data_IF_037925654612
#
_entry.id   IF_037925654612
#
_cell.length_a   1.000
_cell.length_b   1.000
_cell.length_c   1.000
_cell.angle_alpha   90.00
_cell.angle_beta   90.00
_cell.angle_gamma   90.00
#
_symmetry.space_group_name_H-M   'P 1'
#
loop_
_entity.id
_entity.type
_entity.pdbx_description
1 polymer ?
2 polymer ?
3 branched ?
4 non-polymer ?
5 non-polymer ?
#
# COMPACT_ATOMS: atom_id res chain seq x y z
N UNK A 1 -11.86 -14.32 -13.34
CA UNK A 1 -10.71 -14.75 -12.54
C UNK A 1 -9.80 -13.58 -12.25
N UNK A 2 -8.77 -13.82 -11.43
CA UNK A 2 -7.83 -12.76 -11.04
C UNK A 2 -7.00 -12.36 -12.26
N UNK A 3 -7.01 -11.09 -12.62
CA UNK A 3 -6.28 -10.65 -13.82
C UNK A 3 -4.78 -10.81 -13.66
N UNK A 4 -4.10 -10.85 -14.80
CA UNK A 4 -2.67 -11.08 -14.88
C UNK A 4 -2.05 -10.11 -15.86
N UNK A 5 -0.93 -9.50 -15.48
CA UNK A 5 -0.29 -8.50 -16.29
C UNK A 5 0.87 -9.07 -17.09
N UNK A 6 0.78 -8.93 -18.40
CA UNK A 6 1.80 -9.42 -19.32
C UNK A 6 2.07 -8.35 -20.37
N UNK A 7 3.34 -8.16 -20.71
CA UNK A 7 3.74 -7.17 -21.69
C UNK A 7 3.65 -7.79 -23.08
N UNK A 8 2.86 -7.17 -23.95
CA UNK A 8 2.75 -7.54 -25.36
C UNK A 8 2.79 -6.28 -26.21
N UNK A 9 3.60 -6.31 -27.26
CA UNK A 9 3.74 -5.18 -28.19
C UNK A 9 4.11 -3.90 -27.45
N UNK A 10 5.06 -4.02 -26.52
CA UNK A 10 5.59 -2.89 -25.76
C UNK A 10 4.56 -2.20 -24.88
N UNK A 11 3.48 -2.91 -24.51
CA UNK A 11 2.44 -2.34 -23.67
C UNK A 11 1.97 -3.37 -22.66
N UNK A 12 1.65 -2.90 -21.46
CA UNK A 12 1.14 -3.77 -20.41
C UNK A 12 -0.31 -4.11 -20.71
N UNK A 13 -0.64 -5.40 -20.64
CA UNK A 13 -1.97 -5.88 -20.94
C UNK A 13 -2.41 -6.87 -19.88
N UNK A 14 -3.73 -7.03 -19.74
CA UNK A 14 -4.30 -8.02 -18.84
C UNK A 14 -4.67 -9.25 -19.68
N UNK A 15 -4.08 -10.38 -19.32
CA UNK A 15 -4.30 -11.63 -20.04
C UNK A 15 -3.94 -12.78 -19.12
N UNK A 16 -4.92 -13.60 -18.77
CA UNK A 16 -4.71 -14.74 -17.90
C UNK A 16 -4.05 -15.90 -18.67
N UNK A 17 -3.56 -16.88 -17.91
CA UNK A 17 -2.76 -17.98 -18.46
C UNK A 17 -3.52 -18.71 -19.57
N UNK A 18 -4.86 -18.72 -19.51
CA UNK A 18 -5.64 -19.36 -20.55
C UNK A 18 -5.69 -18.57 -21.85
N UNK A 19 -5.29 -17.30 -21.82
CA UNK A 19 -5.29 -16.43 -22.99
C UNK A 19 -3.88 -16.18 -23.53
N UNK A 20 -2.92 -17.05 -23.18
CA UNK A 20 -1.53 -16.88 -23.60
C UNK A 20 -1.23 -17.74 -24.84
N UNK A 21 -0.56 -17.13 -25.80
CA UNK A 21 -0.12 -17.85 -27.00
C UNK A 21 1.19 -18.57 -26.71
N UNK A 22 1.55 -19.51 -27.60
CA UNK A 22 2.75 -20.31 -27.40
C UNK A 22 4.02 -19.48 -27.41
N UNK A 23 3.98 -18.27 -27.99
CA UNK A 23 5.16 -17.41 -27.99
C UNK A 23 5.54 -16.99 -26.56
N UNK A 24 4.57 -16.97 -25.64
CA UNK A 24 4.84 -16.56 -24.27
C UNK A 24 5.52 -17.69 -23.51
N UNK A 25 6.67 -17.39 -22.92
CA UNK A 25 7.48 -18.37 -22.23
C UNK A 25 7.51 -18.10 -20.74
N UNK A 26 7.17 -19.10 -19.95
CA UNK A 26 7.23 -19.05 -18.48
C UNK A 26 8.20 -20.14 -18.04
N UNK A 27 9.46 -19.77 -17.78
CA UNK A 27 10.48 -20.77 -17.49
C UNK A 27 10.67 -21.04 -16.01
N UNK A 28 10.18 -20.17 -15.13
CA UNK A 28 10.24 -20.44 -13.69
C UNK A 28 9.22 -19.55 -12.98
N UNK A 29 8.91 -19.93 -11.73
CA UNK A 29 8.02 -19.13 -10.90
C UNK A 29 8.61 -17.76 -10.57
N UNK A 30 9.92 -17.59 -10.73
CA UNK A 30 10.54 -16.29 -10.47
C UNK A 30 9.98 -15.21 -11.39
N UNK A 31 9.52 -15.58 -12.59
CA UNK A 31 8.92 -14.60 -13.48
C UNK A 31 7.58 -14.10 -12.96
N UNK A 32 6.95 -14.84 -12.04
CA UNK A 32 5.67 -14.43 -11.48
C UNK A 32 5.93 -13.52 -10.29
N UNK A 33 5.24 -12.37 -10.26
CA UNK A 33 5.45 -11.38 -9.22
C UNK A 33 4.12 -10.84 -8.74
N UNK A 34 4.02 -10.65 -7.43
CA UNK A 34 2.90 -9.94 -6.81
C UNK A 34 3.44 -8.64 -6.21
N UNK A 35 2.81 -7.52 -6.57
CA UNK A 35 3.32 -6.21 -6.18
C UNK A 35 2.20 -5.40 -5.52
N UNK A 36 2.60 -4.45 -4.68
CA UNK A 36 1.67 -3.53 -4.04
C UNK A 36 1.92 -2.11 -4.52
N UNK A 37 0.83 -1.41 -4.85
CA UNK A 37 0.89 -0.05 -5.38
C UNK A 37 0.09 0.88 -4.49
N UNK A 38 0.64 2.06 -4.20
CA UNK A 38 0.03 2.97 -3.24
C UNK A 38 -1.00 3.86 -3.89
N UNK A 39 -2.13 4.07 -3.19
CA UNK A 39 -3.17 4.96 -3.69
C UNK A 39 -2.66 6.39 -3.92
N UNK A 40 -1.60 6.80 -3.21
CA UNK A 40 -1.01 8.11 -3.47
C UNK A 40 -0.68 8.30 -4.93
N UNK A 41 -0.16 7.26 -5.58
CA UNK A 41 0.24 7.36 -6.97
C UNK A 41 -0.90 7.65 -7.92
N UNK A 42 -2.14 7.48 -7.47
CA UNK A 42 -3.32 7.80 -8.26
C UNK A 42 -3.87 9.20 -7.97
N UNK A 43 -3.25 9.94 -7.05
CA UNK A 43 -3.67 11.30 -6.75
C UNK A 43 -4.73 11.46 -5.69
N UNK A 44 -4.87 10.50 -4.77
CA UNK A 44 -5.87 10.64 -3.71
C UNK A 44 -5.34 11.59 -2.64
N UNK A 45 -6.27 12.24 -1.94
CA UNK A 45 -5.89 13.14 -0.86
C UNK A 45 -5.39 12.35 0.35
N UNK A 46 -4.19 12.67 0.80
CA UNK A 46 -3.51 11.89 1.83
C UNK A 46 -3.47 12.58 3.20
N UNK A 47 -4.15 13.71 3.36
CA UNK A 47 -4.26 14.32 4.68
C UNK A 47 -5.17 13.49 5.58
N UNK A 48 -4.90 13.55 6.89
CA UNK A 48 -5.62 12.70 7.84
C UNK A 48 -7.15 12.85 7.73
N UNK A 49 -7.72 14.06 7.68
CA UNK A 49 -9.19 14.14 7.56
C UNK A 49 -9.75 13.47 6.31
N UNK A 50 -9.04 13.56 5.19
CA UNK A 50 -9.53 12.93 3.97
C UNK A 50 -9.37 11.41 4.01
N UNK A 51 -8.21 10.93 4.48
CA UNK A 51 -7.95 9.50 4.49
C UNK A 51 -8.92 8.75 5.39
N UNK A 52 -9.23 9.32 6.56
CA UNK A 52 -10.05 8.60 7.53
C UNK A 52 -11.48 8.43 7.06
N UNK A 53 -11.99 9.35 6.24
CA UNK A 53 -13.34 9.21 5.72
C UNK A 53 -13.48 8.04 4.78
N UNK A 54 -12.36 7.52 4.25
CA UNK A 54 -12.36 6.35 3.40
C UNK A 54 -12.41 5.04 4.16
N UNK A 55 -12.45 5.08 5.50
CA UNK A 55 -12.44 3.89 6.32
C UNK A 55 -13.67 3.88 7.22
N UNK A 56 -14.25 2.70 7.41
CA UNK A 56 -15.46 2.58 8.20
C UNK A 56 -15.55 1.22 8.87
N UNK A 57 -16.36 1.17 9.92
CA UNK A 57 -16.52 -0.06 10.70
C UNK A 57 -17.70 -0.87 10.18
N UNK A 58 -17.57 -2.20 10.32
CA UNK A 58 -18.52 -3.15 9.78
C UNK A 58 -18.40 -4.44 10.57
N UNK A 59 -19.49 -5.18 10.67
CA UNK A 59 -19.52 -6.48 11.32
C UNK A 59 -20.01 -7.55 10.36
N UNK A 60 -19.79 -8.80 10.76
CA UNK A 60 -20.24 -9.93 9.98
C UNK A 60 -19.36 -10.34 8.82
N UNK A 61 -18.26 -9.62 8.57
CA UNK A 61 -17.36 -9.93 7.47
C UNK A 61 -16.00 -10.37 8.00
N UNK A 62 -15.59 -11.62 7.80
CA UNK A 62 -14.28 -12.07 8.30
C UNK A 62 -13.14 -11.37 7.57
N UNK A 63 -12.11 -10.93 8.30
CA UNK A 63 -10.95 -10.33 7.63
C UNK A 63 -10.18 -11.35 6.81
N UNK A 64 -9.46 -10.84 5.82
CA UNK A 64 -8.68 -11.67 4.91
C UNK A 64 -7.34 -10.98 4.64
N UNK A 65 -6.31 -11.79 4.42
CA UNK A 65 -4.95 -11.31 4.21
C UNK A 65 -4.37 -12.01 2.97
N UNK A 66 -3.73 -11.25 2.10
CA UNK A 66 -3.03 -11.76 0.92
C UNK A 66 -1.65 -11.14 0.89
N UNK A 67 -0.66 -11.90 0.45
CA UNK A 67 0.70 -11.40 0.48
C UNK A 67 1.13 -10.83 -0.87
N UNK A 68 2.15 -9.99 -0.83
CA UNK A 68 2.77 -9.41 -2.01
C UNK A 68 4.27 -9.27 -1.74
N UNK A 69 5.07 -9.33 -2.81
CA UNK A 69 6.51 -9.49 -2.67
C UNK A 69 7.26 -8.17 -2.67
N UNK A 70 6.71 -7.12 -3.28
CA UNK A 70 7.42 -5.87 -3.44
C UNK A 70 6.42 -4.72 -3.35
N UNK A 71 6.85 -3.62 -2.76
CA UNK A 71 5.98 -2.47 -2.56
C UNK A 71 6.64 -1.18 -2.99
N UNK A 72 5.89 -0.09 -2.83
CA UNK A 72 6.31 1.23 -3.24
C UNK A 72 6.62 2.08 -2.01
N UNK A 73 7.74 2.80 -2.05
CA UNK A 73 8.05 3.79 -1.03
C UNK A 73 6.91 4.80 -0.94
N UNK A 74 6.33 4.92 0.24
CA UNK A 74 5.20 5.81 0.45
C UNK A 74 5.66 7.12 1.07
N UNK A 75 4.89 8.18 0.80
CA UNK A 75 5.08 9.44 1.50
C UNK A 75 4.23 9.52 2.75
N UNK A 76 3.03 8.96 2.74
CA UNK A 76 2.08 9.05 3.84
C UNK A 76 1.65 7.67 4.24
N UNK A 77 1.75 7.38 5.54
CA UNK A 77 1.23 6.16 6.15
C UNK A 77 0.43 6.55 7.38
N UNK A 78 -0.24 5.57 7.97
CA UNK A 78 -1.14 5.85 9.07
C UNK A 78 -0.99 4.78 10.14
N UNK A 79 -1.12 5.20 11.40
CA UNK A 79 -1.01 4.32 12.55
C UNK A 79 -2.10 4.72 13.53
N UNK A 80 -3.13 3.88 13.66
CA UNK A 80 -4.33 4.23 14.41
C UNK A 80 -4.33 3.55 15.78
N UNK A 81 -4.68 4.32 16.79
CA UNK A 81 -4.95 3.80 18.13
C UNK A 81 -6.24 4.46 18.59
N UNK A 82 -7.36 3.76 18.41
CA UNK A 82 -8.69 4.31 18.66
C UNK A 82 -9.38 3.47 19.72
N UNK A 83 -10.00 4.14 20.70
CA UNK A 83 -10.80 3.50 21.72
C UNK A 83 -12.22 4.08 21.70
N UNK A 84 -13.16 3.29 22.22
CA UNK A 84 -14.51 3.80 22.44
C UNK A 84 -14.51 4.73 23.66
N UNK A 85 -15.55 5.56 23.81
CA UNK A 85 -15.56 6.48 24.96
C UNK A 85 -15.41 5.80 26.31
N UNK A 86 -15.93 4.57 26.48
CA UNK A 86 -15.74 3.85 27.73
C UNK A 86 -14.35 3.24 27.88
N UNK A 87 -13.49 3.37 26.87
CA UNK A 87 -12.10 2.97 26.99
C UNK A 87 -11.74 1.65 26.34
N UNK A 88 -12.71 0.88 25.86
CA UNK A 88 -12.40 -0.37 25.20
C UNK A 88 -11.76 -0.13 23.83
N UNK A 89 -10.81 -0.99 23.46
CA UNK A 89 -10.12 -0.83 22.18
C UNK A 89 -11.06 -1.08 21.01
N UNK A 90 -10.87 -0.33 19.94
CA UNK A 90 -11.68 -0.47 18.73
C UNK A 90 -11.04 -1.35 17.67
N UNK A 91 -9.72 -1.40 17.60
CA UNK A 91 -9.04 -2.15 16.55
C UNK A 91 -8.34 -3.37 17.14
N UNK A 92 -8.30 -4.48 16.40
CA UNK A 92 -7.62 -5.67 16.91
C UNK A 92 -6.11 -5.48 16.94
N UNK A 93 -5.47 -6.10 17.92
CA UNK A 93 -4.01 -6.15 17.93
C UNK A 93 -3.51 -6.84 16.67
N UNK A 94 -2.34 -6.43 16.21
CA UNK A 94 -1.77 -7.01 15.01
C UNK A 94 -1.53 -8.50 15.21
N UNK A 95 -2.00 -9.36 14.31
CA UNK A 95 -1.71 -10.80 14.42
C UNK A 95 -0.22 -11.06 14.32
N UNK A 96 0.19 -12.23 14.81
CA UNK A 96 1.60 -12.59 14.78
C UNK A 96 2.11 -12.62 13.35
N UNK A 97 3.25 -11.96 13.11
CA UNK A 97 3.85 -11.93 11.81
C UNK A 97 3.45 -10.75 10.94
N UNK A 98 2.59 -9.87 11.42
CA UNK A 98 2.15 -8.71 10.64
C UNK A 98 2.79 -7.47 11.25
N UNK A 99 3.77 -6.92 10.53
CA UNK A 99 4.51 -5.72 10.88
C UNK A 99 4.07 -4.56 10.00
N UNK A 100 4.52 -3.36 10.37
CA UNK A 100 4.11 -2.17 9.67
C UNK A 100 4.75 -2.06 8.30
N UNK A 101 4.23 -1.10 7.52
CA UNK A 101 4.76 -0.83 6.20
C UNK A 101 6.20 -0.35 6.31
N UNK A 102 7.11 -0.87 5.48
CA UNK A 102 8.55 -0.65 5.73
C UNK A 102 9.10 0.70 5.28
N UNK A 103 8.42 1.43 4.41
CA UNK A 103 8.96 2.67 3.84
C UNK A 103 7.91 3.77 3.89
N UNK A 104 7.99 4.62 4.90
CA UNK A 104 7.08 5.76 5.05
C UNK A 104 7.90 7.02 5.31
N UNK A 105 7.63 8.07 4.51
CA UNK A 105 8.27 9.35 4.78
C UNK A 105 7.63 10.04 5.98
N UNK A 106 6.30 9.99 6.09
CA UNK A 106 5.57 10.53 7.21
C UNK A 106 4.58 9.48 7.71
N UNK A 107 4.65 9.17 9.00
CA UNK A 107 3.70 8.28 9.63
C UNK A 107 2.74 9.14 10.44
N UNK A 108 1.47 9.16 10.02
CA UNK A 108 0.44 9.94 10.71
C UNK A 108 -0.15 9.05 11.80
N UNK A 109 0.36 9.19 13.02
CA UNK A 109 -0.14 8.43 14.17
C UNK A 109 -1.32 9.19 14.76
N UNK A 110 -2.47 8.52 14.83
CA UNK A 110 -3.71 9.14 15.30
C UNK A 110 -4.18 8.37 16.54
N UNK A 111 -4.33 9.10 17.64
CA UNK A 111 -4.93 8.57 18.87
C UNK A 111 -6.22 9.33 19.13
N UNK A 112 -7.30 8.62 19.41
CA UNK A 112 -8.56 9.28 19.63
C UNK A 112 -9.65 8.32 20.03
N UNK A 113 -10.89 8.81 19.97
CA UNK A 113 -12.05 8.03 20.36
C UNK A 113 -13.14 8.17 19.31
N UNK A 114 -14.05 7.19 19.31
CA UNK A 114 -15.19 7.19 18.42
C UNK A 114 -16.18 6.11 18.82
N UNK A 115 -17.40 6.17 18.26
CA UNK A 115 -18.38 5.13 18.58
C UNK A 115 -17.95 3.73 18.19
N UNK A 116 -17.23 3.58 17.07
CA UNK A 116 -16.75 2.29 16.59
C UNK A 116 -17.88 1.27 16.48
N UNK A 117 -18.83 1.58 15.59
CA UNK A 117 -20.01 0.75 15.41
C UNK A 117 -19.72 -0.36 14.39
N UNK A 118 -18.80 -1.25 14.77
CA UNK A 118 -18.42 -2.36 13.93
C UNK A 118 -17.21 -3.12 14.44
N UNK A 119 -17.14 -4.43 14.14
CA UNK A 119 -16.05 -5.25 14.67
C UNK A 119 -14.72 -4.93 14.01
N UNK A 120 -14.73 -4.62 12.72
CA UNK A 120 -13.48 -4.34 12.02
C UNK A 120 -13.65 -3.10 11.16
N UNK A 121 -12.53 -2.43 10.90
CA UNK A 121 -12.49 -1.25 10.05
C UNK A 121 -12.00 -1.63 8.67
N UNK A 122 -12.83 -1.39 7.66
CA UNK A 122 -12.55 -1.74 6.27
C UNK A 122 -12.34 -0.48 5.44
N UNK A 123 -11.89 -0.69 4.21
CA UNK A 123 -11.75 0.40 3.24
C UNK A 123 -13.05 0.52 2.45
N UNK A 124 -13.66 1.71 2.49
CA UNK A 124 -14.96 1.92 1.85
C UNK A 124 -14.89 1.86 0.34
N UNK A 125 -13.74 2.13 -0.26
CA UNK A 125 -13.56 2.01 -1.70
C UNK A 125 -13.09 0.63 -2.13
N UNK A 126 -12.92 -0.31 -1.19
CA UNK A 126 -12.49 -1.65 -1.51
C UNK A 126 -10.99 -1.84 -1.63
N UNK A 127 -10.20 -0.81 -1.38
CA UNK A 127 -8.75 -0.94 -1.42
C UNK A 127 -8.26 -1.77 -0.24
N UNK A 128 -6.95 -1.97 -0.16
CA UNK A 128 -6.33 -2.74 0.91
C UNK A 128 -5.50 -1.84 1.80
N UNK A 129 -5.26 -2.33 3.01
CA UNK A 129 -4.28 -1.74 3.91
C UNK A 129 -2.99 -2.54 3.79
N UNK A 130 -1.92 -1.88 3.36
CA UNK A 130 -0.66 -2.55 3.07
C UNK A 130 0.24 -2.50 4.30
N UNK A 131 0.59 -3.66 4.80
CA UNK A 131 1.56 -3.88 5.86
C UNK A 131 2.86 -4.41 5.25
N UNK A 132 3.72 -4.98 6.07
CA UNK A 132 5.00 -5.49 5.58
C UNK A 132 4.78 -6.74 4.75
N UNK A 133 4.75 -6.58 3.43
CA UNK A 133 4.55 -7.67 2.48
C UNK A 133 3.26 -8.45 2.72
N UNK A 134 2.33 -7.89 3.52
CA UNK A 134 1.02 -8.48 3.72
C UNK A 134 -0.03 -7.40 3.55
N UNK A 135 -1.07 -7.71 2.80
CA UNK A 135 -2.16 -6.78 2.54
C UNK A 135 -3.42 -7.32 3.20
N UNK A 136 -4.07 -6.47 3.98
CA UNK A 136 -5.24 -6.88 4.72
C UNK A 136 -6.45 -6.06 4.29
N UNK A 137 -7.63 -6.64 4.49
CA UNK A 137 -8.86 -5.90 4.30
C UNK A 137 -9.26 -5.07 5.51
N UNK A 138 -8.53 -5.17 6.63
CA UNK A 138 -8.90 -4.49 7.87
C UNK A 138 -7.70 -3.81 8.49
N UNK A 139 -7.97 -2.85 9.37
CA UNK A 139 -6.95 -2.08 10.06
C UNK A 139 -6.61 -2.76 11.38
N UNK A 140 -5.32 -2.85 11.69
CA UNK A 140 -4.86 -3.38 12.96
C UNK A 140 -4.38 -2.26 13.86
N UNK A 141 -4.61 -2.41 15.16
CA UNK A 141 -4.26 -1.39 16.14
C UNK A 141 -2.77 -1.11 16.15
N UNK A 142 -2.42 0.17 16.13
CA UNK A 142 -1.04 0.59 16.31
C UNK A 142 -0.06 0.09 15.29
N UNK A 143 -0.51 -0.28 14.09
CA UNK A 143 0.36 -0.84 13.06
C UNK A 143 0.35 0.07 11.84
N UNK A 144 1.54 0.47 11.42
CA UNK A 144 1.68 1.40 10.30
C UNK A 144 1.29 0.73 8.99
N UNK A 145 0.40 1.38 8.23
CA UNK A 145 -0.07 0.84 6.96
C UNK A 145 -0.10 1.93 5.91
N UNK A 146 -0.12 1.50 4.64
CA UNK A 146 -0.36 2.37 3.51
C UNK A 146 -1.56 1.85 2.74
N UNK A 147 -2.44 2.76 2.31
CA UNK A 147 -3.54 2.34 1.44
C UNK A 147 -3.00 1.94 0.08
N UNK A 148 -3.53 0.86 -0.47
CA UNK A 148 -2.98 0.38 -1.73
C UNK A 148 -3.77 -0.75 -2.33
N UNK A 149 -3.25 -1.25 -3.45
CA UNK A 149 -3.87 -2.30 -4.24
C UNK A 149 -2.77 -3.21 -4.78
N UNK A 150 -3.16 -4.43 -5.15
CA UNK A 150 -2.22 -5.49 -5.50
C UNK A 150 -2.38 -5.86 -6.97
N UNK A 151 -1.26 -6.06 -7.65
CA UNK A 151 -1.24 -6.55 -9.01
C UNK A 151 -0.40 -7.81 -9.10
N UNK A 152 -0.68 -8.62 -10.12
CA UNK A 152 0.04 -9.86 -10.40
C UNK A 152 0.55 -9.81 -11.83
N UNK A 153 1.83 -10.13 -12.03
CA UNK A 153 2.47 -9.95 -13.32
C UNK A 153 3.28 -11.18 -13.73
N UNK A 154 3.40 -11.34 -15.05
CA UNK A 154 4.40 -12.20 -15.68
C UNK A 154 5.49 -11.29 -16.21
N UNK A 155 6.69 -11.45 -15.70
CA UNK A 155 7.80 -10.71 -16.27
C UNK A 155 8.27 -11.37 -17.56
N UNK A 156 8.63 -10.59 -18.58
CA UNK A 156 9.33 -11.17 -19.74
C UNK A 156 10.62 -11.82 -19.30
N UNK A 157 10.95 -12.94 -19.95
CA UNK A 157 12.14 -13.71 -19.59
C UNK A 157 13.42 -12.92 -19.84
N UNK A 180 20.49 8.25 -1.66
CA UNK A 180 19.29 8.63 -0.91
C UNK A 180 18.92 7.58 0.13
N UNK A 181 19.09 7.93 1.41
CA UNK A 181 18.73 7.04 2.48
C UNK A 181 17.25 7.08 2.80
N UNK A 182 16.88 6.35 3.85
CA UNK A 182 15.50 6.25 4.30
C UNK A 182 15.32 7.07 5.57
N UNK A 183 14.43 8.06 5.50
CA UNK A 183 14.11 8.94 6.63
C UNK A 183 12.61 8.87 6.88
N UNK A 184 12.22 8.67 8.15
CA UNK A 184 10.82 8.57 8.52
C UNK A 184 10.54 9.49 9.69
N UNK A 185 9.46 10.27 9.59
CA UNK A 185 9.07 11.23 10.61
C UNK A 185 7.65 10.95 11.07
N UNK A 186 7.44 10.93 12.39
CA UNK A 186 6.13 10.64 12.98
C UNK A 186 5.42 11.94 13.31
N UNK A 187 4.16 12.04 12.89
CA UNK A 187 3.33 13.22 13.11
C UNK A 187 2.10 12.77 13.88
N UNK A 188 1.92 13.32 15.09
CA UNK A 188 0.93 12.81 16.03
C UNK A 188 -0.32 13.70 16.03
N UNK A 189 -1.48 13.05 16.16
CA UNK A 189 -2.77 13.72 16.12
C UNK A 189 -3.68 13.18 17.21
N UNK A 190 -4.61 14.02 17.64
CA UNK A 190 -5.70 13.63 18.53
C UNK A 190 -7.02 13.76 17.79
N UNK A 191 -7.93 12.83 18.04
CA UNK A 191 -9.22 12.84 17.36
C UNK A 191 -10.35 12.59 18.35
N UNK A 192 -11.48 13.23 18.10
CA UNK A 192 -12.72 12.95 18.82
C UNK A 192 -13.80 12.64 17.81
N UNK A 193 -14.68 11.72 18.16
CA UNK A 193 -15.74 11.31 17.24
C UNK A 193 -15.17 10.74 15.96
N UNK A 194 -14.23 9.82 16.10
CA UNK A 194 -13.54 9.24 14.94
C UNK A 194 -14.51 8.41 14.11
N UNK A 195 -14.31 8.45 12.79
CA UNK A 195 -15.13 7.66 11.88
C UNK A 195 -16.59 8.05 11.87
N UNK A 196 -16.89 9.34 11.98
CA UNK A 196 -18.25 9.85 11.95
C UNK A 196 -18.32 11.04 11.01
N UNK A 197 -19.54 11.55 10.81
CA UNK A 197 -19.77 12.75 10.01
C UNK A 197 -19.31 14.02 10.72
N UNK A 198 -19.01 13.95 12.03
CA UNK A 198 -18.51 15.10 12.79
C UNK A 198 -17.26 14.67 13.55
N UNK A 199 -16.10 14.75 12.88
CA UNK A 199 -14.82 14.38 13.47
C UNK A 199 -13.93 15.61 13.57
N UNK A 200 -13.27 15.76 14.71
CA UNK A 200 -12.34 16.85 14.94
C UNK A 200 -10.95 16.30 15.22
N UNK A 201 -9.93 16.98 14.70
CA UNK A 201 -8.54 16.58 14.84
C UNK A 201 -7.71 17.71 15.40
N UNK A 202 -6.65 17.35 16.12
CA UNK A 202 -5.68 18.31 16.64
C UNK A 202 -4.29 17.76 16.37
N UNK A 203 -3.48 18.52 15.64
CA UNK A 203 -2.06 18.21 15.55
C UNK A 203 -1.39 18.46 16.90
N UNK A 204 -0.53 17.53 17.31
CA UNK A 204 0.07 17.56 18.64
C UNK A 204 1.50 18.06 18.57
N UNK A 205 1.80 19.09 19.36
CA UNK A 205 3.15 19.62 19.49
C UNK A 205 3.85 19.05 20.72
N UNK A 206 3.14 18.96 21.84
CA UNK A 206 3.52 18.12 22.98
C UNK A 206 2.25 17.66 23.67
N UNK A 207 2.40 17.14 24.89
CA UNK A 207 1.26 16.59 25.62
C UNK A 207 0.23 17.66 25.99
N UNK A 208 0.60 18.94 25.93
CA UNK A 208 -0.29 20.03 26.33
C UNK A 208 -0.45 21.14 25.30
N UNK A 209 0.22 21.05 24.15
CA UNK A 209 0.14 22.07 23.12
C UNK A 209 -0.38 21.46 21.82
N UNK A 210 -1.43 22.06 21.25
CA UNK A 210 -2.14 21.49 20.13
C UNK A 210 -2.48 22.58 19.13
N UNK A 211 -2.69 22.16 17.88
CA UNK A 211 -3.11 23.04 16.80
C UNK A 211 -4.35 22.42 16.16
N UNK A 212 -5.40 23.22 15.97
CA UNK A 212 -6.54 22.75 15.20
C UNK A 212 -6.10 22.45 13.78
N UNK A 213 -6.53 21.30 13.26
CA UNK A 213 -6.03 20.80 11.99
C UNK A 213 -7.04 21.02 10.89
N UNK A 214 -6.55 21.35 9.70
CA UNK A 214 -7.38 21.54 8.52
C UNK A 214 -6.85 20.67 7.39
N UNK A 215 -7.74 20.35 6.46
CA UNK A 215 -7.37 19.46 5.35
C UNK A 215 -6.24 20.04 4.51
N UNK A 216 -6.11 21.37 4.47
CA UNK A 216 -5.10 22.00 3.63
C UNK A 216 -3.69 21.78 4.16
N UNK A 217 -3.54 21.36 5.42
CA UNK A 217 -2.23 21.37 6.07
C UNK A 217 -1.43 20.17 5.58
N UNK A 218 -0.38 20.43 4.81
CA UNK A 218 0.53 19.41 4.33
C UNK A 218 1.46 18.94 5.45
N UNK A 219 2.07 17.76 5.31
CA UNK A 219 3.03 17.32 6.33
C UNK A 219 4.19 18.28 6.52
N UNK A 220 4.71 18.85 5.42
CA UNK A 220 5.82 19.80 5.53
C UNK A 220 5.39 21.06 6.26
N UNK A 221 4.16 21.52 6.01
CA UNK A 221 3.65 22.69 6.74
C UNK A 221 3.52 22.38 8.23
N UNK A 222 3.05 21.19 8.57
CA UNK A 222 2.94 20.81 9.98
C UNK A 222 4.30 20.75 10.65
N UNK A 223 5.31 20.24 9.93
CA UNK A 223 6.65 20.17 10.50
C UNK A 223 7.24 21.55 10.72
N UNK A 224 7.03 22.47 9.76
CA UNK A 224 7.54 23.83 9.91
C UNK A 224 6.76 24.60 10.96
N UNK A 225 5.46 24.32 11.08
CA UNK A 225 4.68 24.89 12.18
C UNK A 225 5.22 24.43 13.52
N UNK A 226 5.52 23.12 13.65
CA UNK A 226 6.07 22.61 14.90
C UNK A 226 7.41 23.24 15.21
N UNK A 227 8.26 23.40 14.19
CA UNK A 227 9.56 24.04 14.41
C UNK A 227 9.39 25.49 14.87
N UNK A 228 8.49 26.23 14.22
CA UNK A 228 8.30 27.64 14.55
C UNK A 228 7.82 27.81 15.99
N UNK A 229 6.87 26.97 16.41
CA UNK A 229 6.33 27.08 17.76
C UNK A 229 7.40 26.81 18.81
N UNK A 230 8.26 25.81 18.55
CA UNK A 230 9.32 25.50 19.50
C UNK A 230 10.40 26.59 19.51
N UNK A 231 10.85 27.04 18.34
CA UNK A 231 12.06 27.84 18.23
C UNK A 231 11.94 29.23 18.84
N UNK A 232 10.73 29.69 19.17
CA UNK A 232 10.59 31.00 19.78
C UNK A 232 9.63 31.03 20.97
N UNK A 233 9.09 29.88 21.39
CA UNK A 233 8.42 29.79 22.67
C UNK A 233 6.92 29.97 22.69
N UNK A 234 6.18 29.20 21.87
CA UNK A 234 4.73 29.21 21.91
C UNK A 234 4.15 27.97 22.60
N UNK A 235 4.99 27.14 23.20
CA UNK A 235 4.49 25.97 23.91
C UNK A 235 3.79 26.39 25.20
N UNK A 236 2.87 25.56 25.66
CA UNK A 236 2.12 25.84 26.89
C UNK A 236 3.06 25.94 28.09
N UNK A 237 3.17 27.12 28.66
CA UNK A 237 3.97 27.34 29.86
C UNK A 237 3.16 27.20 31.15
N UNK A 238 2.00 26.55 31.07
CA UNK A 238 1.18 26.23 32.24
C UNK A 238 0.95 24.71 32.24
N UNK A 239 0.06 24.26 33.13
CA UNK A 239 -0.36 22.86 33.16
C UNK A 239 -1.68 22.64 32.43
N UNK A 240 -2.22 23.68 31.79
CA UNK A 240 -3.46 23.56 31.04
C UNK A 240 -3.25 23.26 29.56
N UNK A 241 -4.35 22.91 28.90
CA UNK A 241 -4.32 22.48 27.50
C UNK A 241 -4.41 23.72 26.61
N UNK A 242 -3.31 24.04 25.93
CA UNK A 242 -3.23 25.19 25.05
C UNK A 242 -3.49 24.74 23.60
N UNK A 243 -4.51 25.31 22.97
CA UNK A 243 -4.91 24.94 21.62
C UNK A 243 -4.81 26.18 20.74
N UNK A 244 -4.03 26.09 19.66
CA UNK A 244 -3.85 27.20 18.73
C UNK A 244 -4.82 27.09 17.57
N UNK A 245 -4.72 28.02 16.64
CA UNK A 245 -5.52 28.01 15.42
C UNK A 245 -4.79 28.78 14.35
N UNK A 246 -4.73 28.23 13.14
CA UNK A 246 -4.12 28.90 12.00
C UNK A 246 -5.25 29.51 11.17
N UNK A 247 -5.21 30.83 11.01
CA UNK A 247 -6.27 31.54 10.33
C UNK A 247 -6.25 31.22 8.83
N UNK A 248 -7.40 31.33 8.16
CA UNK A 248 -7.47 30.90 6.74
C UNK A 248 -6.56 31.69 5.82
N UNK A 249 -6.09 32.88 6.20
CA UNK A 249 -5.23 33.65 5.31
C UNK A 249 -3.88 32.99 5.07
N UNK A 250 -3.50 32.02 5.91
CA UNK A 250 -2.23 31.32 5.74
C UNK A 250 -2.44 30.06 4.91
N UNK A 257 0.63 20.39 -5.79
CA UNK A 257 -0.43 19.41 -5.58
C UNK A 257 0.14 18.07 -5.16
N UNK A 258 0.44 17.22 -6.14
CA UNK A 258 1.01 15.91 -5.83
C UNK A 258 2.41 16.06 -5.27
N UNK A 259 2.78 15.14 -4.36
CA UNK A 259 4.05 15.25 -3.68
C UNK A 259 5.24 15.03 -4.62
N UNK A 260 5.04 14.30 -5.71
CA UNK A 260 6.14 13.97 -6.61
C UNK A 260 6.37 15.02 -7.69
N UNK A 261 5.49 16.00 -7.83
CA UNK A 261 5.60 16.98 -8.90
C UNK A 261 5.97 18.38 -8.43
N UNK A 262 5.92 18.65 -7.12
CA UNK A 262 6.23 19.98 -6.60
C UNK A 262 7.69 20.36 -6.83
N UNK A 275 4.73 35.50 10.88
CA UNK A 275 3.57 34.99 11.61
C UNK A 275 3.52 35.55 13.02
N UNK A 276 2.31 35.91 13.47
CA UNK A 276 2.09 36.49 14.79
C UNK A 276 1.23 35.56 15.62
N UNK A 277 1.58 35.43 16.90
CA UNK A 277 0.86 34.55 17.82
C UNK A 277 0.15 35.38 18.87
N UNK A 278 -1.15 35.16 19.02
CA UNK A 278 -1.98 35.82 20.02
C UNK A 278 -2.86 34.80 20.72
N UNK A 279 -3.23 35.10 21.96
CA UNK A 279 -4.07 34.23 22.78
C UNK A 279 -5.37 34.95 23.07
N UNK A 280 -6.49 34.27 22.80
CA UNK A 280 -7.81 34.85 23.03
C UNK A 280 -8.44 34.28 24.29
N UNK A 441 -8.04 26.69 26.51
CA UNK A 441 -7.46 27.98 26.17
C UNK A 441 -7.19 28.09 24.67
N UNK A 442 -8.17 28.61 23.93
CA UNK A 442 -8.04 28.79 22.48
C UNK A 442 -7.09 29.94 22.17
N UNK A 443 -6.71 30.07 20.90
CA UNK A 443 -5.80 31.12 20.47
C UNK A 443 -5.85 31.31 18.95
N UNK A 444 -4.92 32.11 18.44
CA UNK A 444 -4.87 32.41 17.02
C UNK A 444 -3.42 32.63 16.58
N UNK A 445 -3.15 32.48 15.29
CA UNK A 445 -1.80 32.61 14.78
C UNK A 445 -1.79 33.13 13.34
N UNK A 446 -1.76 34.45 13.19
CA UNK A 446 -1.72 35.07 11.87
C UNK A 446 -0.32 34.98 11.28
N UNK B 1 -7.20 -7.94 -22.84
CA UNK B 1 -7.61 -6.55 -22.90
C UNK B 1 -6.44 -5.61 -22.67
N UNK B 2 -6.54 -4.40 -23.21
CA UNK B 2 -5.47 -3.40 -22.99
C UNK B 2 -5.79 -2.61 -21.71
N UNK B 3 -4.75 -2.08 -21.08
CA UNK B 3 -4.95 -1.36 -19.79
C UNK B 3 -5.08 0.14 -20.07
N UNK B 4 -6.24 0.72 -19.76
CA UNK B 4 -6.45 2.18 -19.94
C UNK B 4 -6.50 2.86 -18.55
N UNK B 5 -5.49 3.66 -18.23
CA UNK B 5 -5.39 4.36 -16.96
C UNK B 5 -6.50 5.40 -16.84
N UNK B 6 -7.43 5.19 -15.91
CA UNK B 6 -8.57 6.07 -15.70
C UNK B 6 -8.49 6.75 -14.33
N UNK B 7 -7.27 7.10 -13.90
CA UNK B 7 -7.04 7.67 -12.58
C UNK B 7 -6.85 9.19 -12.68
N UNK B 8 -7.21 9.92 -11.64
CA UNK B 8 -6.98 11.38 -11.66
C UNK B 8 -5.52 11.76 -11.85
N UNK B 9 -4.60 10.93 -11.37
CA UNK B 9 -3.17 11.19 -11.47
C UNK B 9 -2.44 9.88 -11.64
N UNK B 10 -1.19 9.97 -12.09
CA UNK B 10 -0.30 8.83 -12.21
C UNK B 10 1.11 9.31 -11.89
N UNK B 11 1.66 8.85 -10.77
CA UNK B 11 3.07 9.08 -10.51
C UNK B 11 3.87 8.24 -11.49
N UNK B 12 4.53 8.84 -12.48
CA UNK B 12 5.20 8.04 -13.52
C UNK B 12 6.44 7.31 -13.03
N UNK B 13 6.90 7.58 -11.82
CA UNK B 13 8.11 6.97 -11.29
C UNK B 13 7.75 6.02 -10.16
N UNK B 14 8.48 4.91 -10.09
CA UNK B 14 8.21 3.86 -9.11
C UNK B 14 9.48 3.64 -8.29
N UNK B 15 9.49 4.19 -7.08
CA UNK B 15 10.57 3.92 -6.13
C UNK B 15 10.11 2.74 -5.28
N UNK B 16 10.70 1.58 -5.50
CA UNK B 16 10.16 0.37 -4.90
C UNK B 16 11.13 -0.22 -3.89
N UNK B 17 10.56 -1.05 -3.01
CA UNK B 17 11.30 -1.85 -2.06
C UNK B 17 10.89 -3.30 -2.25
N UNK B 18 11.83 -4.20 -2.02
CA UNK B 18 11.56 -5.63 -2.05
C UNK B 18 12.63 -6.32 -1.18
N UNK B 19 12.65 -7.64 -1.21
CA UNK B 19 13.65 -8.43 -0.51
C UNK B 19 14.43 -9.24 -1.54
N UNK B 20 15.70 -9.49 -1.23
CA UNK B 20 16.54 -10.33 -2.08
C UNK B 20 16.50 -11.76 -1.53
N UNK B 21 15.80 -12.64 -2.23
CA UNK B 21 15.70 -14.03 -1.79
C UNK B 21 17.04 -14.74 -1.89
N UNK B 22 17.73 -14.59 -3.03
CA UNK B 22 19.06 -15.18 -3.14
C UNK B 22 20.03 -14.51 -2.17
N UNK B 23 19.89 -13.19 -1.97
CA UNK B 23 20.59 -12.44 -0.94
C UNK B 23 22.02 -12.85 -0.66
N UNK B 24 22.86 -12.87 -1.69
CA UNK B 24 24.24 -13.32 -1.55
C UNK B 24 24.91 -12.69 -0.33
N UNK B 25 25.25 -13.54 0.63
CA UNK B 25 25.69 -13.08 1.94
C UNK B 25 27.15 -12.63 1.92
N UNK B 26 27.50 -11.84 2.93
CA UNK B 26 28.86 -11.35 3.13
C UNK B 26 29.32 -11.91 4.47
N UNK B 27 29.98 -13.06 4.43
CA UNK B 27 30.45 -13.70 5.64
C UNK B 27 29.35 -14.41 6.41
N UNK B 28 29.08 -13.94 7.63
CA UNK B 28 28.11 -14.58 8.51
C UNK B 28 26.76 -13.88 8.50
N UNK B 29 26.52 -12.97 7.56
CA UNK B 29 25.30 -12.18 7.57
C UNK B 29 24.06 -13.02 7.33
N UNK B 30 24.20 -14.21 6.75
CA UNK B 30 23.05 -15.07 6.49
C UNK B 30 22.52 -15.76 7.75
N UNK B 31 23.37 -15.92 8.76
CA UNK B 31 22.97 -16.52 10.03
C UNK B 31 21.99 -15.58 10.72
N UNK B 32 20.78 -16.04 11.06
CA UNK B 32 19.78 -15.12 11.64
C UNK B 32 20.25 -14.44 12.92
N UNK B 33 21.07 -15.11 13.73
CA UNK B 33 21.55 -14.50 14.97
C UNK B 33 22.49 -13.33 14.70
N UNK B 34 23.26 -13.37 13.60
CA UNK B 34 24.18 -12.29 13.25
C UNK B 34 23.63 -11.34 12.20
N UNK B 35 22.55 -11.70 11.51
CA UNK B 35 22.11 -10.98 10.34
C UNK B 35 21.28 -9.75 10.66
N UNK B 36 20.75 -9.09 9.63
CA UNK B 36 19.98 -7.87 9.86
C UNK B 36 18.69 -8.14 10.60
N UNK B 37 18.18 -7.09 11.25
CA UNK B 37 16.86 -7.14 11.86
C UNK B 37 15.79 -7.08 10.76
N UNK B 38 14.53 -7.13 11.18
CA UNK B 38 13.42 -7.15 10.23
C UNK B 38 13.38 -5.87 9.41
N UNK B 39 13.89 -4.77 9.95
CA UNK B 39 13.85 -3.48 9.26
C UNK B 39 14.94 -3.31 8.20
N UNK B 40 15.97 -4.15 8.21
CA UNK B 40 17.08 -3.97 7.29
C UNK B 40 17.30 -5.09 6.28
N UNK B 41 16.22 -5.73 5.85
CA UNK B 41 16.31 -6.84 4.90
C UNK B 41 15.94 -6.40 3.49
N UNK B 42 15.68 -5.12 3.28
CA UNK B 42 15.11 -4.64 2.03
C UNK B 42 16.18 -4.11 1.09
N UNK B 43 16.00 -4.37 -0.19
CA UNK B 43 16.72 -3.66 -1.24
C UNK B 43 15.75 -2.69 -1.88
N UNK B 44 16.28 -1.81 -2.73
CA UNK B 44 15.48 -0.79 -3.38
C UNK B 44 15.87 -0.66 -4.84
N UNK B 45 14.95 -0.11 -5.62
CA UNK B 45 15.22 0.20 -7.02
C UNK B 45 14.31 1.32 -7.48
N UNK B 46 14.69 1.90 -8.62
CA UNK B 46 13.92 2.97 -9.26
C UNK B 46 13.61 2.57 -10.69
N UNK B 47 12.36 2.79 -11.10
CA UNK B 47 11.89 2.35 -12.40
C UNK B 47 11.07 3.46 -13.02
N UNK B 48 11.43 3.88 -14.23
CA UNK B 48 10.75 4.96 -14.92
C UNK B 48 9.66 4.40 -15.83
N UNK B 49 8.87 5.31 -16.40
CA UNK B 49 7.66 4.93 -17.14
C UNK B 49 7.96 4.55 -18.60
N UNK B 50 8.95 3.69 -18.82
CA UNK B 50 9.19 3.16 -20.15
C UNK B 50 8.00 2.31 -20.58
N UNK B 51 7.60 2.45 -21.85
CA UNK B 51 6.47 1.71 -22.40
C UNK B 51 5.16 2.05 -21.68
N UNK B 52 5.15 3.12 -20.89
CA UNK B 52 4.01 3.40 -20.04
C UNK B 52 3.78 2.35 -18.98
N UNK B 53 4.82 1.61 -18.60
CA UNK B 53 4.66 0.46 -17.71
C UNK B 53 4.12 0.87 -16.34
N UNK B 54 4.65 1.96 -15.77
CA UNK B 54 4.25 2.35 -14.42
C UNK B 54 2.78 2.76 -14.39
N UNK B 55 2.36 3.61 -15.34
CA UNK B 55 0.96 4.04 -15.33
C UNK B 55 0.03 2.88 -15.60
N UNK B 56 0.42 1.97 -16.50
CA UNK B 56 -0.37 0.76 -16.69
C UNK B 56 -0.40 -0.11 -15.45
N UNK B 57 0.71 -0.18 -14.73
CA UNK B 57 0.79 -0.99 -13.53
C UNK B 57 -0.16 -0.47 -12.45
N UNK B 58 -0.24 0.84 -12.25
CA UNK B 58 -1.18 1.39 -11.28
C UNK B 58 -2.62 1.09 -11.68
N UNK B 59 -2.92 1.17 -12.98
CA UNK B 59 -4.27 0.86 -13.44
C UNK B 59 -4.57 -0.62 -13.29
N UNK B 60 -3.57 -1.48 -13.56
CA UNK B 60 -3.77 -2.92 -13.44
C UNK B 60 -4.09 -3.31 -12.01
N UNK B 61 -3.38 -2.74 -11.03
CA UNK B 61 -3.67 -3.06 -9.64
C UNK B 61 -5.05 -2.57 -9.24
N UNK B 62 -5.47 -1.40 -9.74
CA UNK B 62 -6.80 -0.91 -9.45
C UNK B 62 -7.87 -1.86 -9.97
N UNK B 63 -7.69 -2.39 -11.18
CA UNK B 63 -8.66 -3.29 -11.79
C UNK B 63 -8.61 -4.70 -11.23
N UNK B 64 -7.48 -5.11 -10.64
CA UNK B 64 -7.38 -6.44 -10.04
C UNK B 64 -8.22 -6.54 -8.77
N UNK B 65 -8.55 -5.41 -8.15
CA UNK B 65 -9.11 -5.42 -6.80
C UNK B 65 -10.41 -6.20 -6.72
N UNK B 66 -11.31 -6.00 -7.69
CA UNK B 66 -12.62 -6.64 -7.58
C UNK B 66 -12.52 -8.16 -7.59
N UNK B 67 -11.78 -8.71 -8.56
CA UNK B 67 -11.60 -10.16 -8.62
C UNK B 67 -10.84 -10.67 -7.40
N UNK B 68 -9.82 -9.92 -6.96
CA UNK B 68 -9.05 -10.33 -5.80
C UNK B 68 -9.92 -10.36 -4.54
N UNK B 69 -10.76 -9.33 -4.36
CA UNK B 69 -11.64 -9.30 -3.19
C UNK B 69 -12.65 -10.44 -3.21
N UNK B 70 -13.20 -10.72 -4.39
CA UNK B 70 -14.16 -11.82 -4.50
C UNK B 70 -13.49 -13.17 -4.25
N UNK B 71 -12.24 -13.32 -4.70
CA UNK B 71 -11.48 -14.51 -4.36
C UNK B 71 -11.26 -14.62 -2.86
N UNK B 72 -10.90 -13.51 -2.20
CA UNK B 72 -10.67 -13.55 -0.76
C UNK B 72 -11.95 -13.79 0.02
N UNK B 73 -13.09 -13.31 -0.48
CA UNK B 73 -14.36 -13.61 0.17
C UNK B 73 -14.64 -15.11 0.15
N UNK B 74 -14.39 -15.76 -0.99
CA UNK B 74 -14.76 -17.16 -1.16
C UNK B 74 -13.78 -18.13 -0.50
N UNK B 75 -12.59 -17.67 -0.09
CA UNK B 75 -11.61 -18.56 0.51
C UNK B 75 -11.73 -18.57 2.02
N UNK B 76 -11.31 -19.69 2.63
CA UNK B 76 -11.27 -19.83 4.08
C UNK B 76 -9.87 -19.70 4.65
N UNK B 77 -8.84 -19.63 3.81
CA UNK B 77 -7.50 -19.34 4.29
C UNK B 77 -7.44 -17.94 4.87
N UNK B 78 -6.88 -17.82 6.08
CA UNK B 78 -6.69 -16.50 6.69
C UNK B 78 -5.63 -15.70 5.94
N UNK B 79 -4.53 -16.35 5.55
CA UNK B 79 -3.46 -15.70 4.80
C UNK B 79 -3.21 -16.50 3.54
N UNK B 80 -3.37 -15.86 2.38
CA UNK B 80 -3.26 -16.51 1.08
C UNK B 80 -1.86 -16.25 0.50
N UNK B 81 -1.13 -17.33 0.26
CA UNK B 81 0.23 -17.25 -0.31
C UNK B 81 0.38 -17.94 -1.66
N UNK B 82 -0.67 -18.57 -2.20
CA UNK B 82 -0.53 -19.54 -3.29
C UNK B 82 -1.17 -19.11 -4.60
N UNK B 83 -1.49 -17.83 -4.76
CA UNK B 83 -2.14 -17.37 -5.98
C UNK B 83 -1.20 -17.54 -7.18
N UNK B 84 0.07 -17.16 -7.02
CA UNK B 84 1.01 -17.26 -8.13
C UNK B 84 1.38 -18.70 -8.45
N UNK B 85 1.51 -19.55 -7.44
CA UNK B 85 1.76 -20.96 -7.70
C UNK B 85 0.60 -21.58 -8.47
N UNK B 86 -0.63 -21.27 -8.07
CA UNK B 86 -1.78 -21.84 -8.75
C UNK B 86 -1.91 -21.33 -10.18
N UNK B 87 -1.37 -20.14 -10.46
CA UNK B 87 -1.39 -19.66 -11.83
C UNK B 87 -0.31 -20.30 -12.69
N UNK B 88 0.83 -20.67 -12.08
CA UNK B 88 1.82 -21.44 -12.81
C UNK B 88 1.30 -22.83 -13.20
N UNK B 89 0.57 -23.47 -12.28
CA UNK B 89 -0.06 -24.75 -12.62
C UNK B 89 -1.08 -24.58 -13.73
N UNK B 90 -1.92 -23.54 -13.63
CA UNK B 90 -2.91 -23.30 -14.67
C UNK B 90 -2.26 -23.01 -16.02
N UNK B 91 -1.09 -22.37 -16.01
CA UNK B 91 -0.35 -22.14 -17.25
C UNK B 91 0.02 -23.45 -17.92
N UNK B 92 0.53 -24.41 -17.14
CA UNK B 92 0.95 -25.69 -17.70
C UNK B 92 -0.25 -26.53 -18.13
N UNK B 93 -1.34 -26.48 -17.36
CA UNK B 93 -2.51 -27.27 -17.71
C UNK B 93 -3.12 -26.80 -19.03
N UNK B 94 -3.15 -25.49 -19.27
CA UNK B 94 -3.71 -24.96 -20.50
C UNK B 94 -3.01 -25.53 -21.73
N UNK B 95 -1.71 -25.78 -21.63
CA UNK B 95 -0.92 -26.25 -22.76
C UNK B 95 -0.72 -27.76 -22.77
N UNK B 96 -0.54 -28.37 -21.60
CA UNK B 96 -0.14 -29.77 -21.52
C UNK B 96 -1.14 -30.62 -20.76
N UNK B 97 -2.35 -30.11 -20.51
CA UNK B 97 -3.35 -30.88 -19.78
C UNK B 97 -4.08 -31.93 -20.61
N UNK B 98 -3.85 -31.95 -21.91
CA UNK B 98 -4.48 -32.96 -22.76
C UNK B 98 -3.50 -33.52 -23.75
N UNK B 99 -4.01 -34.18 -24.79
CA UNK B 99 -3.15 -34.67 -25.85
C UNK B 99 -2.73 -33.50 -26.74
N UNK B 100 -1.44 -33.42 -27.03
CA UNK B 100 -0.90 -32.36 -27.87
C UNK B 100 -0.95 -32.80 -29.33
N UNK B 101 -1.75 -32.11 -30.14
CA UNK B 101 -1.87 -32.40 -31.56
C UNK B 101 -0.89 -31.51 -32.32
N UNK B 102 0.18 -32.11 -32.84
CA UNK B 102 1.20 -31.33 -33.52
C UNK B 102 0.59 -30.57 -34.70
N UNK B 103 1.03 -29.33 -34.90
CA UNK B 103 0.52 -28.36 -35.87
C UNK B 103 -0.86 -27.84 -35.53
N UNK B 104 -1.38 -28.15 -34.34
CA UNK B 104 -2.59 -27.53 -33.86
C UNK B 104 -2.28 -26.21 -33.17
N UNK B 105 -3.22 -25.24 -33.24
CA UNK B 105 -2.99 -23.95 -32.59
C UNK B 105 -2.84 -24.05 -31.08
N UNK B 106 -3.42 -25.08 -30.47
CA UNK B 106 -3.40 -25.27 -29.02
C UNK B 106 -2.28 -26.20 -28.54
N UNK B 107 -1.42 -26.65 -29.44
CA UNK B 107 -0.28 -27.48 -29.08
C UNK B 107 1.00 -26.71 -29.38
N UNK B 108 1.81 -26.48 -28.35
CA UNK B 108 2.99 -25.64 -28.46
C UNK B 108 4.24 -26.50 -28.74
N UNK B 109 4.18 -27.26 -29.82
CA UNK B 109 5.31 -28.07 -30.28
C UNK B 109 5.67 -27.63 -31.68
N UNK B 110 6.92 -27.23 -31.87
CA UNK B 110 7.43 -26.81 -33.16
C UNK B 110 8.24 -27.94 -33.75
N UNK B 111 7.77 -28.61 -34.82
CA UNK B 111 8.56 -29.67 -35.45
C UNK B 111 9.49 -29.19 -36.56
N UNK B 112 9.67 -27.88 -36.72
CA UNK B 112 10.32 -27.34 -37.92
C UNK B 112 11.76 -27.80 -38.03
N UNK B 113 12.53 -27.69 -36.94
CA UNK B 113 13.96 -28.05 -37.01
C UNK B 113 14.15 -29.51 -37.40
N UNK B 114 13.25 -30.38 -36.98
CA UNK B 114 13.36 -31.80 -37.28
C UNK B 114 12.63 -32.21 -38.55
N UNK B 115 11.59 -31.46 -38.95
CA UNK B 115 10.90 -31.75 -40.20
C UNK B 115 11.81 -31.53 -41.41
N UNK B 116 12.88 -30.76 -41.25
CA UNK B 116 13.92 -30.68 -42.29
C UNK B 116 14.85 -31.89 -42.25
N UNK B 117 15.09 -32.45 -41.06
CA UNK B 117 15.96 -33.61 -40.95
C UNK B 117 15.42 -34.79 -41.75
N UNK B 118 14.10 -34.98 -41.73
CA UNK B 118 13.49 -36.04 -42.51
C UNK B 118 13.61 -35.75 -44.01
N UNK B 119 13.29 -34.52 -44.41
CA UNK B 119 13.35 -34.12 -45.81
C UNK B 119 14.75 -33.63 -46.21
N UNK B 120 15.76 -34.44 -45.90
CA UNK B 120 17.15 -34.12 -46.21
C UNK B 120 18.02 -35.35 -46.03
X LIG C 1 -9.97 2.55 -8.98
X LIG C 1 -10.53 2.33 -7.56
X LIG C 1 -11.89 3.00 -7.43
X LIG C 1 -11.83 4.47 -7.87
X LIG C 1 -11.20 4.54 -9.27
X LIG C 1 -11.03 5.94 -9.80
X LIG C 1 -10.13 0.34 -6.14
X LIG C 1 -9.46 1.26 -5.15
X LIG C 1 -10.61 0.93 -7.25
X LIG C 1 -12.30 2.83 -6.10
X LIG C 1 -13.13 5.00 -7.91
X LIG C 1 -9.92 3.93 -9.24
X LIG C 1 -10.10 6.64 -9.02
X LIG C 1 -10.22 -0.86 -5.92
X LIG C 2 -13.48 5.62 -6.65
X LIG C 2 -13.93 7.08 -6.88
X LIG C 2 -14.38 7.67 -5.54
X LIG C 2 -15.47 6.82 -4.93
X LIG C 2 -14.94 5.38 -4.79
X LIG C 2 -15.94 4.40 -4.21
X LIG C 2 -13.05 8.55 -8.63
X LIG C 2 -11.85 9.36 -9.07
X LIG C 2 -12.90 7.89 -7.47
X LIG C 2 -14.79 8.99 -5.78
X LIG C 2 -15.81 7.39 -3.68
X LIG C 2 -14.54 4.90 -6.05
X LIG C 2 -15.40 3.10 -4.29
X LIG C 2 -14.07 8.49 -9.31
X LIG C 3 -17.23 7.61 -3.60
X LIG C 3 -17.51 8.48 -2.39
X LIG C 3 -19.00 8.88 -2.32
X LIG C 3 -19.84 8.58 -3.58
X LIG C 3 -19.05 8.65 -4.90
X LIG C 3 -19.10 10.03 -5.54
X LIG C 3 -16.65 9.59 -2.44
X LIG C 3 -19.03 10.24 -1.96
X LIG C 3 -20.38 7.29 -3.39
X LIG C 3 -17.70 8.23 -4.80
X LIG C 3 -18.35 9.99 -6.74
X LIG C 4 -17.21 10.88 -6.75
X LIG C 4 -17.29 11.91 -5.61
X LIG C 4 -16.85 13.29 -6.09
X LIG C 4 -15.63 13.16 -6.99
X LIG C 4 -16.05 12.40 -8.25
X LIG C 4 -14.93 11.54 -8.79
X LIG C 4 -16.46 11.44 -4.57
X LIG C 4 -16.57 14.06 -4.94
X LIG C 4 -15.18 14.46 -7.29
X LIG C 4 -17.16 11.55 -7.99
X LIG C 4 -13.71 12.20 -8.58
X LIG D 1 9.07 19.63 16.79
X LIG D 1 9.40 18.16 16.50
X LIG D 1 10.27 17.62 17.62
X LIG D 1 11.49 18.51 17.83
X LIG D 1 11.06 19.96 18.03
X LIG D 1 12.20 20.94 18.15
X LIG D 1 7.79 16.83 15.19
X LIG D 1 6.50 16.07 15.27
X LIG D 1 8.21 17.39 16.34
X LIG D 1 10.63 16.30 17.30
X LIG D 1 12.17 18.03 18.97
X LIG D 1 10.27 20.37 16.92
X LIG D 1 13.00 20.89 17.01
X LIG D 1 8.42 16.94 14.14
X LIG E 1 -23.94 13.71 9.38
X LIG E 1 -25.12 12.86 8.90
X LIG E 1 -25.71 13.47 7.62
X LIG E 1 -26.03 14.94 7.83
X LIG E 1 -24.78 15.66 8.31
X LIG E 1 -24.96 17.13 8.59
X LIG E 1 -25.26 10.43 9.29
X LIG E 1 -24.68 9.09 8.87
X LIG E 1 -24.73 11.49 8.66
X LIG E 1 -26.86 12.72 7.29
X LIG E 1 -26.49 15.44 6.60
X LIG E 1 -24.34 15.05 9.52
X LIG E 1 -25.14 17.82 7.36
X LIG E 1 -26.16 10.51 10.11
X LIG F 1 3.26 12.49 25.98
X LIG F 1 4.38 12.03 26.94
X LIG F 1 4.72 10.55 26.70
X LIG F 1 3.45 9.70 26.74
X LIG F 1 2.43 10.28 25.76
X LIG F 1 1.13 9.51 25.71
X LIG F 1 5.94 13.79 27.66
X LIG F 1 7.20 14.53 27.29
X LIG F 1 5.54 12.85 26.79
X LIG F 1 5.65 10.16 27.67
X LIG F 1 3.83 8.38 26.42
X LIG F 1 2.16 11.62 26.10
X LIG F 1 0.56 9.49 27.00
X LIG F 1 5.32 14.06 28.68
X LIG G 1 3.86 31.57 27.45
X LIG G 1 4.88 32.21 26.49
X LIG G 1 4.20 33.16 25.51
X LIG G 1 2.98 32.52 24.86
X LIG G 1 2.06 32.02 25.98
X LIG G 1 0.76 31.42 25.49
X LIG G 1 7.16 32.47 27.40
X LIG G 1 8.03 33.39 28.21
X LIG G 1 5.90 32.90 27.22
X LIG G 1 5.16 33.54 24.55
X LIG G 1 2.36 33.50 24.06
X LIG G 1 2.76 31.06 26.73
X LIG G 1 -0.05 31.09 26.59
X LIG G 1 7.58 31.42 26.95
X LIG H 1 13.46 -4.82 -15.39
X LIG H 1 8.22 -2.65 -12.47
X LIG H 1 9.23 -2.76 -11.32
X LIG H 1 9.61 -4.05 -10.57
X LIG H 1 10.80 -4.83 -11.16
X LIG H 1 12.21 -4.58 -11.22
X LIG H 1 13.12 -5.50 -11.85
X LIG H 1 13.51 -4.53 -16.91
X LIG H 1 12.12 -4.82 -17.43
X LIG H 1 12.00 -4.46 -15.10
X LIG H 1 12.56 -6.68 -12.44
X LIG H 1 11.16 -6.94 -12.40
X LIG H 1 10.31 -6.02 -11.78
X LIG H 1 8.93 -4.47 -9.43
X LIG H 1 7.71 -3.72 -8.82
X LIG H 1 8.02 -3.44 -7.44
X LIG H 1 7.13 -2.78 -6.56
X LIG H 1 5.86 -2.35 -7.04
X LIG H 1 5.52 -2.60 -8.38
X LIG H 1 6.43 -3.28 -9.27
X LIG H 1 9.33 -5.77 -8.70
X LIG H 1 10.68 -5.93 -8.19
X LIG H 1 11.14 -7.08 -7.50
X LIG H 1 10.26 -8.18 -7.26
X LIG H 1 12.05 -9.62 -6.19
X LIG H 1 12.16 -10.65 -4.94
X LIG H 1 10.66 -12.50 -4.14
X LIG H 1 12.76 -13.00 -5.37
X LIG H 1 8.93 -8.04 -7.74
X LIG H 1 8.48 -6.87 -8.44
X LIG H 1 14.60 -5.18 -11.89
X LIG H 1 14.47 -4.13 -14.50
X LIG H 1 11.61 -12.03 -5.23
X LIG H 1 11.25 -4.61 -16.32
X LIG H 1 16.66 -4.20 -13.13
X LIG H 1 15.80 -6.25 -13.88
X LIG H 1 10.68 -9.35 -6.56
X LIG H 1 15.49 -4.97 -13.35
#
# INVERSE_FOLDING_TARGET
SIPLGVIHNSALQVSDVDKLVCRDKLSSTNQLRSVGLNLEGNGVATDVPSATKRWGFRSGVPPKVVNYEAGEWAENCYNLEIKKPDGSECLPAAPDGIRGFPRCRYVHKVSGTGPCAGDFAFHKEGAFFLYDRLASTVIYRGTTFAEGVVAFLILPQAKKDFFSSHPLREPVNATEDPSSGYYSTTIRYQATGFGTNETEYLFEVDNLTYVQLESRFTPQFLLQLNETIYTSGKRSNTTGKLIWKVNPEIDTTIGEWAFWETKKNLTRKIRSEELSFTVVSNGAKNISGQSPARTSSDPGTNTTTEDHKIMASENSSAMVQVHSQGREAAVSHLTTLATISTSPQSLTTKPGPDNSTHNTPVYKLDISEATQVEQHHRRTDNDSTASDTPSATTAAGPPKAENTNTSKSTDFLDPATTTSPQNHSETAGNNNTHHQDTGEESASSGKLGLITNTIAGVAGLITGGRRTRR
EAIVNAQPKCNPNLHYWTTQDEGAAIGLAWIPYFGPAAEGIYIEGLMHNQDGLICGLRQLANETTQALQLFLRATTELRTFSILNRKAIDFLLQRWGGTCHILGPDCCIEPADWTKNITDKIDQIIHDFVDGSGYIPEAPRDGQAYVRKDGEWVLLSTFLGTHHHHHH
NAG C1 C2 C3 C4 C5 C6 C7 C8 N2 O3 O4 O5 O6 O7
NAG C1 C2 C3 C4 C5 C6 C7 C8 N2 O3 O4 O5 O6 O7
BMA C1 C2 C3 C4 C5 C6 O2 O3 O4 O5 O6
MAN C1 C2 C3 C4 C5 C6 O2 O3 O4 O5 O6
NAG C1 C2 C3 C4 C5 C6 C7 C8 N2 O3 O4 O5 O6 O7
NAG C1 C2 C3 C4 C5 C6 C7 C8 N2 O3 O4 O5 O6 O7
NAG C1 C2 C3 C4 C5 C6 C7 C8 N2 O3 O4 O5 O6 O7
NAG C1 C2 C3 C4 C5 C6 C7 C8 N2 O3 O4 O5 O6 O7
A1BZF C10 C01 C02 C03 C04 C05 C06 C11 C12 C14 C17 C18 C19 C20 C21 C22 C23 C24 C25 C26 C27 C28 C29 C30 C32 C33 C35 C36 C37 C38 N07 N09 N34 O13 O15 O16 O31 S08
#
